data_IF_365340989860
#
_entry.id   IF_365340989860
#
_cell.length_a   1.000
_cell.length_b   1.000
_cell.length_c   1.000
_cell.angle_alpha   90.00
_cell.angle_beta   90.00
_cell.angle_gamma   90.00
#
_symmetry.space_group_name_H-M   'P 1'
#
loop_
_entity.id
_entity.type
_entity.pdbx_description
1 polymer ?
#
# COMPACT_ATOMS: atom_id res chain seq x y z
N UNK A 1 50.63 31.94 -3.32
CA UNK A 1 49.94 30.83 -4.19
C UNK A 1 49.64 30.01 -2.45
N UNK A 2 47.78 29.58 -2.98
CA UNK A 2 47.24 28.38 -2.33
C UNK A 2 47.12 28.42 -0.58
N UNK A 3 45.75 28.79 0.05
CA UNK A 3 44.49 28.09 -0.76
C UNK A 3 43.44 27.89 0.20
N UNK A 4 42.26 28.91 -0.13
CA UNK A 4 41.47 28.84 1.32
C UNK A 4 40.64 27.05 1.38
N UNK A 5 40.26 26.84 2.05
CA UNK A 5 39.68 25.57 2.11
C UNK A 5 38.43 26.05 2.78
N UNK A 6 37.16 26.10 1.68
CA UNK A 6 35.89 25.99 1.37
C UNK A 6 34.99 24.96 2.03
N UNK A 7 34.96 24.49 3.60
CA UNK A 7 34.08 23.48 3.94
C UNK A 7 32.80 23.35 4.04
N UNK A 8 32.61 23.13 2.54
CA UNK A 8 30.69 23.10 2.32
C UNK A 8 30.29 21.95 2.80
N UNK A 9 29.50 21.95 4.32
CA UNK A 9 28.72 21.64 5.19
C UNK A 9 27.24 21.19 3.78
N UNK A 10 27.36 19.90 3.62
CA UNK A 10 25.79 19.85 3.48
C UNK A 10 25.29 19.16 3.73
N UNK A 11 24.11 20.42 4.44
CA UNK A 11 23.24 20.21 4.87
C UNK A 11 21.77 19.00 3.83
N UNK A 12 21.98 18.01 4.58
CA UNK A 12 20.80 17.15 4.06
C UNK A 12 19.74 17.64 4.19
N UNK A 13 19.33 18.87 3.36
CA UNK A 13 17.73 18.92 3.31
C UNK A 13 16.90 17.50 2.70
N UNK A 14 16.84 16.68 4.03
CA UNK A 14 15.68 15.89 3.70
C UNK A 14 14.17 16.47 3.51
N UNK A 15 13.98 16.99 2.32
CA UNK A 15 13.13 17.36 1.77
C UNK A 15 11.66 16.84 2.49
N UNK A 16 10.47 16.79 3.24
CA UNK A 16 9.59 16.17 3.40
C UNK A 16 8.76 15.70 1.94
N UNK A 17 8.71 13.93 2.09
CA UNK A 17 8.02 13.57 1.02
C UNK A 17 6.19 14.22 1.11
N UNK A 18 6.65 15.13 0.09
CA UNK A 18 5.34 15.34 0.40
C UNK A 18 4.40 14.66 -0.35
N UNK A 19 3.07 13.80 0.26
CA UNK A 19 2.32 12.98 -0.02
C UNK A 19 1.86 13.42 -1.20
N UNK A 20 1.57 12.87 -2.22
CA UNK A 20 0.58 13.44 -3.23
C UNK A 20 -0.97 12.69 -2.32
N UNK A 21 -1.88 13.83 -2.64
CA UNK A 21 -3.43 13.47 -2.29
C UNK A 21 -3.80 13.41 -3.82
N UNK A 22 -5.16 12.38 -3.94
CA UNK A 22 -5.83 12.56 -5.09
C UNK A 22 -7.04 12.75 -4.57
N UNK A 23 -7.79 13.18 -5.36
CA UNK A 23 -9.29 13.56 -5.61
C UNK A 23 -10.01 12.23 -5.78
N UNK A 24 -11.25 11.62 -5.04
CA UNK A 24 -12.02 9.90 -5.60
C UNK A 24 -11.88 10.02 -7.01
N UNK A 25 -12.43 11.49 -7.79
CA UNK A 25 -12.41 11.01 -9.49
C UNK A 25 -11.24 10.88 -9.97
N UNK A 26 -10.02 10.63 -9.42
CA UNK A 26 -8.90 11.00 -10.31
C UNK A 26 -8.46 9.28 -9.76
N UNK A 27 -9.03 8.98 -9.15
CA UNK A 27 -7.97 7.50 -8.34
C UNK A 27 -9.36 6.67 -8.97
N UNK A 28 -10.78 6.72 -9.53
CA UNK A 28 -11.78 6.35 -10.30
C UNK A 28 -11.12 6.13 -11.51
N UNK A 29 -10.53 7.13 -12.59
CA UNK A 29 -10.18 7.80 -13.63
C UNK A 29 -8.78 6.42 -13.87
N UNK A 30 -8.18 6.51 -12.93
CA UNK A 30 -6.84 5.65 -13.10
C UNK A 30 -7.02 4.11 -13.17
N UNK A 31 -7.86 3.81 -11.80
CA UNK A 31 -8.54 2.46 -11.74
C UNK A 31 -9.38 1.98 -13.05
N UNK A 32 -10.41 2.81 -13.84
CA UNK A 32 -10.19 2.36 -14.83
C UNK A 32 -10.03 2.19 -16.43
N UNK A 33 -8.61 2.93 -16.02
CA UNK A 33 -7.47 3.27 -17.12
C UNK A 33 -6.66 2.23 -16.79
N UNK A 34 -6.63 1.37 -15.80
CA UNK A 34 -5.79 0.46 -15.32
C UNK A 34 -4.04 1.06 -14.78
N UNK A 35 -4.30 2.05 -14.63
CA UNK A 35 -3.17 3.16 -14.13
C UNK A 35 -3.18 3.12 -12.61
N UNK A 36 -2.16 3.10 -11.85
CA UNK A 36 -2.20 3.07 -10.20
C UNK A 36 -1.24 4.22 -10.23
N UNK A 37 -1.10 4.86 -8.62
CA UNK A 37 -0.87 5.99 -8.03
C UNK A 37 0.86 5.67 -7.57
N UNK A 38 1.45 6.47 -7.97
CA UNK A 38 3.00 6.78 -7.70
C UNK A 38 3.13 6.16 -6.01
N UNK A 39 3.47 5.35 -5.57
CA UNK A 39 3.69 5.02 -4.28
C UNK A 39 5.52 5.24 -3.58
N UNK A 40 5.55 5.48 -2.61
CA UNK A 40 7.34 5.94 -1.87
C UNK A 40 6.96 4.53 -0.74
N UNK A 41 8.62 3.76 -1.32
CA UNK A 41 8.41 2.86 0.22
C UNK A 41 8.67 3.76 1.63
N UNK A 42 8.82 3.82 2.29
CA UNK A 42 8.72 2.17 3.01
C UNK A 42 7.03 1.86 3.14
N UNK A 43 6.95 0.55 3.08
CA UNK A 43 5.50 -0.13 3.51
C UNK A 43 5.26 -0.36 4.77
N UNK A 44 4.60 0.20 5.12
CA UNK A 44 4.20 -0.83 6.44
C UNK A 44 3.25 -1.33 6.84
N UNK A 45 3.40 -2.40 7.69
CA UNK A 45 2.32 -3.41 8.01
C UNK A 45 1.74 -2.93 9.36
N UNK A 46 0.18 -3.15 9.14
CA UNK A 46 -0.34 -2.14 9.97
C UNK A 46 -1.18 -3.29 11.04
N UNK A 47 -1.27 -4.71 9.65
CA UNK A 47 -2.06 -5.98 10.99
C UNK A 47 -1.26 -7.27 10.15
N UNK A 48 -0.89 -7.84 11.00
CA UNK A 48 -0.84 -9.42 10.41
C UNK A 48 -1.78 -10.23 11.81
N UNK A 49 -2.67 -11.16 10.76
CA UNK A 49 -3.31 -12.28 11.45
C UNK A 49 -2.45 -13.56 11.01
N UNK A 50 -2.33 -15.16 12.09
CA UNK A 50 -2.16 -16.07 11.57
C UNK A 50 -2.98 -17.15 11.67
N UNK A 51 -3.09 -18.51 11.17
CA UNK A 51 -4.09 -19.33 12.11
C UNK A 51 -5.57 -18.81 11.55
N UNK A 52 -5.69 -18.86 10.51
CA UNK A 52 -7.28 -18.21 9.88
C UNK A 52 -7.81 -19.35 9.55
N UNK A 53 -7.57 -20.46 9.73
CA UNK A 53 -7.67 -21.66 9.12
C UNK A 53 -7.50 -21.93 7.71
N UNK A 54 -8.48 -21.82 6.83
CA UNK A 54 -8.24 -22.51 5.19
C UNK A 54 -8.50 -20.94 4.22
N UNK A 55 -8.47 -20.67 3.51
CA UNK A 55 -7.93 -19.63 2.07
C UNK A 55 -9.59 -18.97 2.40
N UNK A 56 -11.18 -19.74 2.35
CA UNK A 56 -12.33 -18.95 2.08
C UNK A 56 -12.23 -18.07 3.66
N UNK A 57 -11.90 -18.70 4.83
CA UNK A 57 -11.86 -17.61 5.86
C UNK A 57 -11.36 -16.58 6.26
N UNK A 58 -10.00 -17.11 5.80
CA UNK A 58 -9.50 -15.72 5.09
C UNK A 58 -10.09 -14.81 4.68
N UNK A 59 -10.26 -15.27 3.45
CA UNK A 59 -11.15 -14.14 2.68
C UNK A 59 -12.37 -13.62 3.50
N UNK A 60 -13.21 -14.16 4.07
CA UNK A 60 -14.12 -13.72 5.04
C UNK A 60 -13.41 -12.52 6.31
N UNK A 61 -12.55 -13.12 6.26
CA UNK A 61 -11.73 -11.73 7.86
C UNK A 61 -11.65 -10.59 6.60
N UNK A 62 -10.95 -11.16 5.14
CA UNK A 62 -10.35 -9.35 4.40
C UNK A 62 -11.75 -8.57 4.04
N UNK A 63 -12.79 -9.39 3.65
CA UNK A 63 -14.06 -8.71 3.65
C UNK A 63 -14.54 -7.83 4.80
N UNK A 64 -14.44 -8.38 6.03
CA UNK A 64 -14.68 -7.56 7.12
C UNK A 64 -13.75 -6.33 7.46
N UNK A 65 -12.47 -6.79 7.09
CA UNK A 65 -11.00 -5.36 6.67
C UNK A 65 -11.75 -4.57 6.18
N UNK A 66 -12.15 -4.73 5.13
CA UNK A 66 -12.59 -4.08 3.57
C UNK A 66 -13.89 -3.24 3.96
N UNK A 67 -14.87 -3.52 4.91
CA UNK A 67 -15.84 -2.54 4.99
C UNK A 67 -16.09 -1.37 5.13
N UNK A 68 -14.83 -0.72 5.99
CA UNK A 68 -15.10 0.43 5.85
C UNK A 68 -14.48 1.43 4.78
N UNK A 69 -14.01 0.83 3.97
CA UNK A 69 -13.34 1.24 2.63
C UNK A 69 -14.06 1.05 1.61
N UNK A 70 -15.41 0.66 1.54
CA UNK A 70 -16.02 0.02 0.78
C UNK A 70 -16.45 1.28 -0.68
N UNK A 71 -16.37 2.79 -0.25
CA UNK A 71 -16.59 3.46 -1.11
C UNK A 71 -15.32 3.62 -1.43
N UNK A 72 -14.15 3.40 -1.49
CA UNK A 72 -12.81 3.72 -2.29
C UNK A 72 -12.42 2.92 -3.76
N UNK A 73 -11.63 3.47 -4.63
CA UNK A 73 -11.48 2.64 -5.59
C UNK A 73 -10.73 1.05 -5.38
N UNK A 74 -11.09 -0.16 -5.52
CA UNK A 74 -10.49 -1.63 -5.23
C UNK A 74 -9.64 -1.95 -6.52
N UNK A 75 -8.85 -2.53 -6.31
CA UNK A 75 -8.26 -3.40 -7.57
C UNK A 75 -7.55 -5.16 -6.49
N UNK A 76 -8.72 -5.44 -7.61
CA UNK A 76 -8.49 -6.80 -6.97
C UNK A 76 -7.08 -7.74 -7.78
N UNK A 77 -6.23 -8.40 -6.92
CA UNK A 77 -5.26 -9.34 -8.11
C UNK A 77 -4.80 -10.69 -7.16
N UNK A 78 -5.17 -11.76 -7.94
CA UNK A 78 -5.06 -12.92 -7.18
C UNK A 78 -3.22 -13.30 -7.87
N UNK A 79 -2.88 -14.70 -7.45
CA UNK A 79 -1.98 -15.53 -8.15
C UNK A 79 -2.84 -16.49 -8.01
N UNK A 80 -2.43 -17.73 -8.63
CA UNK A 80 -3.30 -19.24 -9.37
C UNK A 80 -3.62 -19.77 -7.89
N UNK A 81 -2.49 -20.19 -7.18
CA UNK A 81 -3.61 -20.62 -5.95
C UNK A 81 -2.78 -19.31 -4.23
N UNK A 82 -1.81 -18.84 -4.10
CA UNK A 82 -1.33 -18.68 -2.82
C UNK A 82 -1.34 -16.84 -2.18
N UNK A 83 -1.79 -16.51 -3.10
CA UNK A 83 -2.41 -14.87 -2.64
C UNK A 83 -3.63 -14.68 -3.21
N UNK A 84 -4.16 -13.89 -2.46
CA UNK A 84 -5.49 -13.08 -2.87
C UNK A 84 -5.27 -11.66 -1.85
N UNK A 85 -5.29 -10.63 -2.97
CA UNK A 85 -4.84 -9.24 -2.70
C UNK A 85 -6.02 -8.48 -3.66
N UNK A 86 -6.43 -7.29 -2.26
CA UNK A 86 -7.39 -6.19 -2.64
C UNK A 86 -6.66 -5.24 -2.65
N UNK A 87 -6.33 -4.49 -2.96
CA UNK A 87 -5.44 -2.89 -2.78
C UNK A 87 -6.69 -2.07 -3.24
N UNK A 88 -6.61 -0.89 -2.43
CA UNK A 88 -7.71 -0.02 -1.68
C UNK A 88 -6.79 1.32 -1.87
N UNK A 89 -7.52 2.20 -3.06
CA UNK A 89 -6.64 3.55 -3.68
C UNK A 89 -7.41 4.55 -2.56
N UNK A 90 -6.77 4.90 -1.91
CA UNK A 90 -7.19 6.43 -0.94
C UNK A 90 -6.07 7.35 -1.47
N UNK A 91 -6.77 8.71 -0.81
CA UNK A 91 -6.49 9.98 -1.10
C UNK A 91 -4.73 10.09 -1.49
N UNK A 92 -4.18 9.51 0.18
CA UNK A 92 -2.53 9.63 0.40
C UNK A 92 -2.00 8.44 0.49
N UNK A 93 -2.67 7.72 0.33
CA UNK A 93 -2.31 6.05 0.64
C UNK A 93 -2.87 4.98 -0.33
N UNK A 94 -2.01 3.76 -0.26
CA UNK A 94 -2.80 2.86 -0.51
C UNK A 94 -3.07 1.54 0.62
N UNK A 95 -4.09 1.12 0.98
CA UNK A 95 -3.97 -0.13 1.95
C UNK A 95 -3.73 -1.60 0.81
N UNK A 96 -2.94 -2.31 1.31
CA UNK A 96 -2.94 -3.50 0.67
C UNK A 96 -3.76 -4.93 1.60
N UNK A 97 -4.60 -5.66 1.12
CA UNK A 97 -4.98 -6.42 2.38
C UNK A 97 -4.39 -8.20 1.62
N UNK A 98 -4.45 -9.06 1.92
CA UNK A 98 -3.79 -9.96 1.81
C UNK A 98 -4.39 -11.00 2.29
N UNK A 99 -4.76 -12.17 1.43
CA UNK A 99 -4.70 -13.87 1.90
C UNK A 99 -3.74 -14.65 1.62
N UNK A 100 -2.91 -14.93 2.43
CA UNK A 100 -1.34 -15.75 1.83
C UNK A 100 -1.73 -17.42 2.64
N UNK A 101 -1.58 -18.40 1.49
CA UNK A 101 -1.52 -19.50 1.82
C UNK A 101 -0.13 -19.77 1.43
N UNK A 102 0.88 -20.00 2.37
CA UNK A 102 2.43 -20.13 2.08
C UNK A 102 2.61 -21.34 3.29
N UNK A 103 2.41 -21.69 3.96
CA UNK A 103 2.52 -22.90 5.02
C UNK A 103 1.32 -22.74 6.14
N UNK A 104 0.59 -21.87 6.43
CA UNK A 104 -0.84 -21.70 7.15
C UNK A 104 -1.48 -20.13 6.90
N UNK A 105 -2.56 -20.28 6.76
CA UNK A 105 -3.27 -18.94 5.87
C UNK A 105 -3.72 -18.03 6.94
N UNK A 106 -2.70 -16.57 6.38
CA UNK A 106 -2.54 -15.68 7.10
C UNK A 106 -2.97 -14.35 6.56
N UNK A 107 -3.40 -13.31 7.33
CA UNK A 107 -3.87 -12.34 6.90
C UNK A 107 -3.15 -10.91 7.01
N UNK A 108 -2.82 -10.39 6.17
CA UNK A 108 -2.19 -9.12 6.22
C UNK A 108 -2.57 -7.94 5.90
N UNK A 109 -2.53 -6.66 6.67
CA UNK A 109 -2.69 -5.50 5.85
C UNK A 109 -1.31 -4.65 6.21
N UNK A 110 -1.01 -3.99 4.54
CA UNK A 110 -0.25 -3.14 4.56
C UNK A 110 -0.56 -1.59 4.25
N UNK A 111 0.15 -0.74 4.43
CA UNK A 111 -0.22 0.84 3.99
C UNK A 111 1.25 0.95 3.34
N UNK A 112 0.96 1.46 2.26
CA UNK A 112 1.88 2.86 1.52
C UNK A 112 1.53 4.23 0.87
N UNK A 113 2.44 5.18 1.48
CA UNK A 113 1.97 6.53 1.32
C UNK A 113 2.20 6.85 -0.28
N UNK A 114 1.66 7.40 -0.97
CA UNK A 114 1.52 8.16 -2.25
C UNK A 114 3.04 9.32 -2.33
N UNK A 115 3.65 9.20 -3.42
CA UNK A 115 4.47 10.17 -3.43
C UNK A 115 4.47 11.82 -3.52
#
# INVERSE_FOLDING_TARGET
>A
MKRALVVILFMCFQSPLMATTYSLDELQAMSANNKKPEIVRPYKQLIKVKELGDFNTCKEWQKEQLTPYAAYPQKIGASMEKLYSIRVLMADRTLTFNCIDLDNVSGTINEAMYK
#
